data_IF_459316114735
#
_entry.id   IF_459316114735
#
_cell.length_a   1.000
_cell.length_b   1.000
_cell.length_c   1.000
_cell.angle_alpha   90.00
_cell.angle_beta   90.00
_cell.angle_gamma   90.00
#
_symmetry.space_group_name_H-M   'P 1'
#
loop_
_entity.id
_entity.type
_entity.pdbx_description
1 polymer ?
#
# COMPACT_ATOMS: atom_id res chain seq x y z
N UNK A 1 9.78 -16.73 -23.57
CA UNK A 1 9.49 -15.47 -23.55
C UNK A 1 7.76 -15.64 -23.41
N UNK A 2 7.52 -14.63 -22.68
CA UNK A 2 5.90 -14.83 -22.33
C UNK A 2 5.18 -14.38 -23.46
N UNK A 3 4.51 -14.64 -24.03
CA UNK A 3 3.20 -14.15 -24.90
C UNK A 3 2.58 -13.02 -24.74
N UNK A 4 2.84 -11.99 -24.65
CA UNK A 4 2.30 -10.73 -24.48
C UNK A 4 1.02 -10.15 -25.27
N UNK A 5 0.99 -10.89 -26.08
CA UNK A 5 0.44 -10.07 -27.96
C UNK A 5 -0.92 -9.89 -27.57
N UNK A 6 -1.58 -10.32 -26.92
CA UNK A 6 -3.06 -10.21 -26.75
C UNK A 6 -3.40 -8.83 -25.38
N UNK A 7 -2.38 -8.57 -25.30
CA UNK A 7 -2.77 -7.27 -24.64
C UNK A 7 -2.84 -5.93 -25.11
N UNK A 8 -3.86 -5.40 -25.04
CA UNK A 8 -4.25 -3.83 -25.74
C UNK A 8 -3.34 -3.27 -26.32
N UNK A 9 -3.48 -2.75 -27.19
CA UNK A 9 -2.57 -1.08 -27.70
C UNK A 9 -2.72 0.03 -26.75
N UNK A 10 -1.61 0.38 -26.48
CA UNK A 10 -1.79 2.05 -25.41
C UNK A 10 -2.41 2.92 -26.45
N UNK A 11 -3.45 3.68 -24.85
CA UNK A 11 -4.60 4.60 -25.33
C UNK A 11 -3.51 5.78 -25.98
N UNK A 12 -4.34 6.08 -26.74
CA UNK A 12 -3.40 7.45 -27.52
C UNK A 12 -3.77 8.89 -26.53
N UNK A 13 -2.25 9.09 -26.26
CA UNK A 13 -2.39 10.12 -25.55
C UNK A 13 -3.25 11.13 -24.89
N UNK A 14 -3.06 11.72 -26.46
CA UNK A 14 -4.50 13.00 -26.68
C UNK A 14 -5.65 13.13 -25.41
N UNK A 15 -6.15 11.47 -25.76
CA UNK A 15 -7.40 10.83 -25.03
C UNK A 15 -7.35 10.97 -23.67
N UNK A 16 -6.03 10.69 -23.26
CA UNK A 16 -5.11 10.78 -21.78
C UNK A 16 -5.29 12.26 -21.15
N UNK A 17 -4.37 13.03 -21.77
CA UNK A 17 -4.46 14.21 -21.69
C UNK A 17 -5.64 15.22 -21.17
N UNK A 18 -6.69 14.87 -22.22
CA UNK A 18 -8.15 15.45 -22.05
C UNK A 18 -8.93 15.19 -21.14
N UNK A 19 -8.57 13.78 -20.30
CA UNK A 19 -8.83 13.41 -19.11
C UNK A 19 -7.96 13.66 -17.40
N UNK A 20 -6.83 14.38 -17.64
CA UNK A 20 -5.90 15.02 -16.58
C UNK A 20 -6.44 16.15 -16.26
N UNK A 21 -7.34 16.09 -15.37
CA UNK A 21 -8.44 17.41 -15.40
C UNK A 21 -7.50 17.88 -14.16
N UNK A 22 -7.62 19.20 -13.38
CA UNK A 22 -6.91 19.93 -12.25
C UNK A 22 -7.47 19.33 -10.82
N UNK A 23 -9.10 18.87 -11.23
CA UNK A 23 -9.62 18.34 -10.15
C UNK A 23 -9.68 17.13 -9.84
N UNK A 24 -8.49 16.48 -10.10
CA UNK A 24 -7.92 15.09 -10.29
C UNK A 24 -6.97 14.72 -9.51
N UNK A 25 -6.15 16.51 -9.80
CA UNK A 25 -4.60 16.19 -9.42
C UNK A 25 -4.37 16.56 -7.86
N UNK A 26 -3.79 15.45 -7.64
CA UNK A 26 -3.28 15.37 -6.03
C UNK A 26 -2.43 16.06 -5.93
N UNK A 27 -0.93 15.98 -6.06
CA UNK A 27 0.08 16.53 -5.91
C UNK A 27 1.43 16.30 -6.85
N UNK A 28 2.63 17.04 -6.74
CA UNK A 28 3.52 17.02 -7.51
C UNK A 28 4.42 15.70 -6.66
N UNK A 29 5.04 15.12 -7.07
CA UNK A 29 6.14 14.07 -6.43
C UNK A 29 7.15 14.98 -6.15
N UNK A 30 7.52 14.64 -4.92
CA UNK A 30 8.98 15.09 -4.12
C UNK A 30 9.94 14.92 -5.13
N UNK A 31 10.43 14.14 -5.52
CA UNK A 31 11.53 13.96 -6.96
C UNK A 31 10.86 13.19 -7.92
N UNK A 32 11.94 14.11 -9.33
CA UNK A 32 11.93 13.52 -10.63
C UNK A 32 10.77 14.49 -11.00
N UNK A 33 9.81 15.59 -10.41
CA UNK A 33 8.76 16.88 -10.81
C UNK A 33 7.86 16.04 -11.87
N UNK A 34 7.11 14.83 -11.13
CA UNK A 34 5.96 14.14 -11.57
C UNK A 34 4.80 14.63 -10.89
N UNK A 35 3.86 14.32 -11.84
CA UNK A 35 2.07 14.70 -11.22
C UNK A 35 1.54 13.64 -10.56
N UNK A 36 1.12 13.35 -9.58
CA UNK A 36 0.34 12.77 -9.23
C UNK A 36 -1.79 12.87 -9.20
N UNK A 37 -2.44 12.04 -9.81
CA UNK A 37 -3.33 12.18 -9.69
C UNK A 37 -4.51 10.87 -8.88
N UNK A 38 -5.75 11.38 -8.62
CA UNK A 38 -6.55 10.21 -8.74
C UNK A 38 -7.88 10.56 -9.35
N UNK A 39 -8.47 9.25 -9.44
CA UNK A 39 -9.59 8.98 -10.68
C UNK A 39 -10.36 7.73 -10.13
N UNK A 40 -11.00 7.68 -11.06
CA UNK A 40 -12.20 6.41 -11.17
C UNK A 40 -12.24 5.76 -12.90
N UNK A 41 -13.07 4.62 -12.68
CA UNK A 41 -13.14 4.63 -14.16
C UNK A 41 -14.00 5.33 -14.60
N UNK A 42 -15.33 5.43 -14.30
CA UNK A 42 -16.30 6.63 -14.47
C UNK A 42 -16.25 7.84 -15.07
N UNK A 43 -14.85 8.22 -14.12
CA UNK A 43 -14.39 10.02 -14.28
C UNK A 43 -13.61 9.85 -15.62
N UNK A 44 -13.01 9.09 -15.75
CA UNK A 44 -11.32 8.70 -16.78
C UNK A 44 -11.46 7.74 -17.29
N UNK A 45 -12.47 7.47 -18.14
CA UNK A 45 -12.25 5.77 -18.69
C UNK A 45 -11.38 5.21 -19.64
N UNK A 46 -10.72 6.01 -20.67
CA UNK A 46 -9.02 6.51 -21.22
C UNK A 46 -8.33 6.02 -20.65
N UNK A 47 -8.05 6.80 -19.19
CA UNK A 47 -6.88 6.46 -18.27
C UNK A 47 -7.24 5.20 -17.81
N UNK A 48 -8.42 4.91 -17.13
CA UNK A 48 -8.36 3.56 -16.86
C UNK A 48 -8.46 2.13 -17.57
N UNK A 49 -8.36 2.59 -18.83
CA UNK A 49 -8.15 2.02 -19.82
C UNK A 49 -6.63 1.16 -19.81
N UNK A 50 -6.32 3.11 -19.74
CA UNK A 50 -4.42 2.36 -20.12
C UNK A 50 -3.76 1.90 -18.61
N UNK A 51 -4.19 2.26 -17.52
CA UNK A 51 -4.13 1.30 -16.36
C UNK A 51 -4.41 0.22 -16.35
N UNK A 52 -5.50 -0.39 -17.21
CA UNK A 52 -5.82 -1.41 -17.43
C UNK A 52 -4.71 -1.99 -17.97
N UNK A 53 -4.25 -1.66 -19.46
CA UNK A 53 -3.21 -2.55 -19.92
C UNK A 53 -1.56 -2.56 -19.30
N UNK A 54 -1.73 -1.41 -18.53
CA UNK A 54 -0.05 -1.30 -17.84
C UNK A 54 -0.12 -2.41 -16.66
N UNK A 55 -1.03 -2.51 -16.42
CA UNK A 55 -1.21 -3.62 -15.04
C UNK A 55 -0.92 -4.85 -15.53
N UNK A 56 -1.56 -5.33 -16.67
CA UNK A 56 -1.44 -6.73 -17.53
C UNK A 56 -0.08 -7.03 -17.84
N UNK A 57 0.30 -5.80 -18.25
CA UNK A 57 1.65 -5.87 -18.99
C UNK A 57 2.66 -5.95 -17.67
N UNK A 58 2.93 -5.52 -16.68
CA UNK A 58 3.79 -5.21 -15.35
C UNK A 58 3.28 -6.29 -15.08
N UNK A 59 2.08 -7.24 -14.66
CA UNK A 59 1.93 -8.68 -14.11
C UNK A 59 2.53 -9.79 -15.23
N UNK A 60 1.97 -9.32 -16.43
CA UNK A 60 2.46 -10.98 -16.98
C UNK A 60 3.77 -10.94 -17.31
N UNK A 61 4.99 -9.43 -17.27
CA UNK A 61 6.04 -9.70 -17.86
C UNK A 61 6.82 -10.55 -16.60
N UNK A 62 6.17 -10.53 -15.18
CA UNK A 62 6.83 -10.84 -14.13
C UNK A 62 6.43 -12.44 -13.88
N UNK A 63 5.18 -12.80 -14.69
CA UNK A 63 4.69 -14.30 -15.01
C UNK A 63 3.13 -14.75 -14.16
N UNK A 64 2.95 -13.18 -14.42
CA UNK A 64 1.42 -13.37 -13.46
C UNK A 64 0.40 -13.03 -14.51
N UNK A 65 -0.85 -11.95 -14.02
CA UNK A 65 -1.40 -11.14 -14.99
C UNK A 65 -2.58 -12.17 -14.84
N UNK A 66 -3.48 -11.22 -15.89
CA UNK A 66 -5.39 -11.86 -15.62
C UNK A 66 -5.27 -12.55 -17.42
N UNK A 67 -4.51 -12.29 -17.83
CA UNK A 67 -4.83 -13.08 -19.26
C UNK A 67 -5.72 -12.30 -20.51
N UNK A 68 -5.75 -11.20 -19.45
CA UNK A 68 -7.14 -10.45 -20.37
C UNK A 68 -6.46 -9.32 -21.22
N UNK A 69 -6.94 -8.39 -22.08
CA UNK A 69 -6.45 -7.78 -22.91
C UNK A 69 -6.23 -6.33 -21.88
N UNK A 70 -7.06 -5.95 -20.52
CA UNK A 70 -6.83 -5.15 -20.06
C UNK A 70 -7.14 -5.67 -18.57
N UNK A 71 -6.16 -5.63 -17.22
CA UNK A 71 -6.69 -5.82 -16.15
C UNK A 71 -7.72 -4.93 -15.58
N UNK A 72 -9.05 -4.79 -15.94
CA UNK A 72 -9.86 -4.45 -15.10
C UNK A 72 -11.22 -5.27 -14.65
N UNK A 73 -11.45 -5.30 -13.25
CA UNK A 73 -12.38 -6.00 -12.56
C UNK A 73 -14.11 -5.32 -12.44
N UNK A 74 -14.68 -6.44 -11.51
CA UNK A 74 -15.98 -5.38 -10.89
C UNK A 74 -15.76 -4.00 -10.17
N UNK A 75 -14.60 -4.58 -9.41
CA UNK A 75 -14.21 -3.52 -8.30
C UNK A 75 -13.94 -2.18 -8.93
N UNK A 76 -13.08 -2.16 -10.04
CA UNK A 76 -12.88 -0.64 -10.46
C UNK A 76 -14.44 -0.37 -11.12
N UNK A 77 -15.19 -0.94 -11.40
CA UNK A 77 -16.38 -0.76 -12.62
C UNK A 77 -17.51 -0.56 -11.62
N UNK A 78 -17.47 -1.03 -10.14
CA UNK A 78 -18.97 -0.66 -9.47
C UNK A 78 -19.02 0.74 -9.46
N UNK A 79 -20.44 0.59 -9.13
CA UNK A 79 -21.28 2.55 -9.10
C UNK A 79 -20.49 3.21 -8.03
N UNK A 80 -20.23 4.25 -8.74
CA UNK A 80 -20.13 5.52 -7.59
C UNK A 80 -20.71 5.41 -6.07
N UNK A 81 -20.05 5.35 -5.05
CA UNK A 81 -18.83 5.92 -4.46
C UNK A 81 -17.96 4.26 -4.25
N UNK A 82 -18.91 3.61 -4.55
CA UNK A 82 -17.91 1.98 -4.25
C UNK A 82 -17.26 0.97 -5.20
N UNK A 83 -16.85 2.20 -6.23
CA UNK A 83 -15.62 1.48 -7.27
C UNK A 83 -14.26 1.68 -6.17
N UNK A 84 -13.60 1.00 -6.66
CA UNK A 84 -11.99 1.55 -6.70
C UNK A 84 -11.65 2.83 -7.33
N UNK A 85 -11.09 3.32 -6.73
CA UNK A 85 -9.92 5.15 -6.87
C UNK A 85 -8.39 4.25 -7.70
N UNK A 86 -8.33 5.06 -8.49
CA UNK A 86 -7.03 4.76 -9.13
C UNK A 86 -6.11 5.79 -8.97
N UNK A 87 -5.13 6.02 -8.35
CA UNK A 87 -3.91 6.69 -7.60
C UNK A 87 -3.00 6.28 -8.90
N UNK A 88 -2.20 7.34 -9.74
CA UNK A 88 -1.43 6.79 -10.67
C UNK A 88 -0.11 8.11 -11.09
N UNK A 89 0.73 7.71 -11.16
CA UNK A 89 1.90 8.67 -11.26
C UNK A 89 2.04 8.81 -12.73
N UNK A 90 1.78 10.38 -13.75
CA UNK A 90 2.06 11.03 -15.02
C UNK A 90 3.21 11.29 -15.05
N UNK A 91 3.86 11.10 -15.70
CA UNK A 91 5.26 11.55 -16.64
C UNK A 91 4.86 12.77 -17.49
N UNK A 92 4.91 13.85 -17.42
CA UNK A 92 4.93 15.26 -18.21
C UNK A 92 5.72 15.34 -19.10
N UNK A 93 7.00 14.66 -19.25
CA UNK A 93 8.08 14.81 -20.02
C UNK A 93 7.97 13.62 -21.31
N UNK A 94 7.25 12.34 -20.66
CA UNK A 94 7.31 11.28 -21.38
C UNK A 94 5.69 11.40 -21.72
N UNK A 95 5.19 11.86 -21.66
CA UNK A 95 3.71 11.90 -21.47
C UNK A 95 3.09 10.10 -21.14
N UNK A 96 3.17 9.88 -20.13
CA UNK A 96 3.42 8.40 -20.05
C UNK A 96 2.59 8.27 -18.23
N UNK A 97 2.32 7.35 -17.94
CA UNK A 97 1.81 6.70 -16.36
C UNK A 97 3.15 5.81 -16.22
N UNK A 98 3.75 5.94 -15.36
CA UNK A 98 4.71 5.48 -14.64
C UNK A 98 4.11 4.21 -14.21
N UNK A 99 3.42 4.53 -13.14
CA UNK A 99 2.97 3.32 -12.40
C UNK A 99 1.30 3.87 -11.48
N UNK A 100 0.87 3.19 -10.50
CA UNK A 100 -0.21 3.37 -9.89
C UNK A 100 -0.77 2.38 -9.02
N UNK A 101 -1.61 2.39 -8.08
CA UNK A 101 -2.18 1.61 -6.69
C UNK A 101 -3.92 1.92 -7.48
N UNK A 102 -4.71 1.20 -7.14
CA UNK A 102 -5.70 0.87 -6.75
C UNK A 102 -5.90 1.14 -5.28
N UNK A 103 -7.58 1.81 -4.73
CA UNK A 103 -7.67 1.84 -3.24
C UNK A 103 -9.18 1.86 -3.01
N UNK A 104 -9.43 1.29 -2.30
CA UNK A 104 -11.03 1.86 -1.30
C UNK A 104 -10.53 1.87 0.06
N UNK A 105 -11.68 3.09 0.45
CA UNK A 105 -12.03 2.80 1.95
C UNK A 105 -12.84 2.05 2.67
N UNK A 106 -12.99 1.53 3.60
CA UNK A 106 -13.73 0.16 4.31
C UNK A 106 -14.75 1.18 5.02
N UNK A 107 -15.47 2.66 4.91
CA UNK A 107 -16.65 2.64 4.74
C UNK A 107 -17.24 3.28 3.56
N UNK A 108 -16.64 2.69 2.13
CA UNK A 108 -17.13 2.66 0.99
C UNK A 108 -17.20 1.93 0.61
N UNK A 109 -16.94 0.60 1.14
CA UNK A 109 -16.76 -0.57 0.64
C UNK A 109 -18.41 -1.65 0.85
N UNK A 110 -18.95 -2.03 -0.39
CA UNK A 110 -20.28 -3.00 -0.34
C UNK A 110 -20.38 -3.99 0.52
N UNK A 111 -21.34 -4.16 1.06
CA UNK A 111 -21.42 -5.32 1.13
C UNK A 111 -22.96 -6.63 0.79
N UNK A 112 -22.05 -7.84 0.15
CA UNK A 112 -23.15 -8.43 -0.39
C UNK A 112 -24.79 -9.29 0.37
N UNK A 113 -25.14 -9.53 0.15
CA UNK A 113 -26.83 -9.80 0.64
C UNK A 113 -26.17 -10.72 1.37
N UNK A 114 -25.57 -11.79 1.74
CA UNK A 114 -24.69 -12.91 2.66
C UNK A 114 -23.74 -12.16 3.25
N UNK A 115 -23.66 -11.12 3.59
CA UNK A 115 -23.18 -9.75 4.79
C UNK A 115 -21.24 -10.24 4.55
N UNK A 116 -21.25 -10.74 3.48
CA UNK A 116 -19.67 -10.65 2.86
C UNK A 116 -19.67 -9.14 2.32
N UNK A 117 -17.89 -8.98 2.38
CA UNK A 117 -17.41 -7.79 2.16
C UNK A 117 -17.16 -7.96 0.15
N UNK A 118 -17.85 -6.86 -0.45
CA UNK A 118 -17.21 -6.86 -1.70
C UNK A 118 -15.78 -6.25 -2.10
N UNK A 119 -14.70 -6.90 -1.68
CA UNK A 119 -13.26 -6.68 -1.77
C UNK A 119 -12.68 -7.15 -2.39
N UNK A 120 -11.19 -7.30 -3.30
CA UNK A 120 -10.42 -8.10 -3.17
C UNK A 120 -9.82 -9.08 -2.25
N UNK A 121 -9.52 -8.50 -1.35
CA UNK A 121 -9.43 -8.72 -0.50
C UNK A 121 -10.42 -10.03 0.28
N UNK A 122 -11.43 -9.79 0.74
CA UNK A 122 -12.38 -10.86 0.64
C UNK A 122 -12.59 -12.39 -0.26
N UNK A 123 -11.75 -11.96 -1.35
CA UNK A 123 -12.22 -13.61 -2.15
C UNK A 123 -11.21 -14.10 -1.67
N UNK A 124 -10.26 -14.01 -0.64
CA UNK A 124 -9.35 -14.85 -0.44
C UNK A 124 -8.80 -15.17 1.03
N UNK A 125 -9.65 -14.16 1.92
CA UNK A 125 -9.48 -13.91 3.15
C UNK A 125 -10.80 -13.99 4.17
N UNK A 126 -10.49 -14.95 5.14
CA UNK A 126 -11.73 -14.22 6.42
C UNK A 126 -11.32 -13.08 7.40
N UNK A 127 -12.88 -12.51 7.35
CA UNK A 127 -12.51 -11.53 8.27
C UNK A 127 -13.14 -11.52 9.86
N UNK A 128 -12.26 -11.55 10.56
CA UNK A 128 -12.73 -11.56 11.96
C UNK A 128 -14.02 -10.17 12.09
N UNK A 129 -14.99 -10.65 13.06
CA UNK A 129 -15.74 -9.50 13.49
C UNK A 129 -15.13 -8.47 14.00
N UNK A 130 -14.00 -8.96 15.01
CA UNK A 130 -13.39 -7.47 15.54
C UNK A 130 -12.71 -6.71 14.90
N UNK A 131 -12.31 -7.35 13.00
CA UNK A 131 -12.19 -6.23 11.86
C UNK A 131 -13.16 -5.59 11.12
N UNK A 132 -14.56 -6.15 11.53
CA UNK A 132 -15.00 -5.45 10.59
C UNK A 132 -15.61 -4.36 11.26
N UNK A 133 -15.66 -4.39 12.65
CA UNK A 133 -16.22 -3.42 13.40
C UNK A 133 -15.24 -2.64 14.01
N UNK A 134 -13.62 -2.87 14.70
CA UNK A 134 -12.78 -1.71 14.55
C UNK A 134 -11.83 -1.49 13.75
N UNK A 135 -11.42 -2.42 12.46
CA UNK A 135 -10.33 -1.77 11.77
C UNK A 135 -10.86 -1.38 10.57
N UNK A 136 -11.76 -2.21 10.15
CA UNK A 136 -12.42 -2.02 8.53
C UNK A 136 -12.95 -0.24 8.02
N UNK A 137 -13.85 0.10 9.24
CA UNK A 137 -14.03 1.56 8.86
C UNK A 137 -13.10 2.77 8.96
N UNK A 138 -11.88 2.36 9.11
CA UNK A 138 -10.76 2.91 9.30
C UNK A 138 -9.36 2.77 8.39
N UNK A 139 -10.18 1.79 7.49
CA UNK A 139 -9.16 1.30 6.81
C UNK A 139 -8.85 1.82 5.10
N UNK A 140 -7.88 1.50 4.53
CA UNK A 140 -7.80 1.90 2.87
C UNK A 140 -6.90 0.56 2.06
N UNK A 141 -7.85 -0.21 1.81
CA UNK A 141 -7.30 -1.48 1.29
C UNK A 141 -7.31 -0.90 0.00
N UNK A 142 -5.43 -1.11 -0.87
CA UNK A 142 -4.53 -0.95 -1.43
C UNK A 142 -4.04 -2.02 -2.46
N UNK A 143 -4.30 -2.23 -3.53
CA UNK A 143 -4.15 -2.98 -4.21
C UNK A 143 -3.57 -2.63 -5.86
N UNK A 144 -3.45 -3.87 -6.55
CA UNK A 144 -2.90 -3.24 -7.77
C UNK A 144 -1.61 -2.65 -7.75
N UNK A 145 -0.64 -2.99 -6.97
CA UNK A 145 0.50 -1.66 -7.16
C UNK A 145 1.28 -2.21 -8.29
N UNK A 146 1.36 -1.26 -9.47
CA UNK A 146 2.47 -1.42 -10.53
C UNK A 146 3.18 -0.17 -11.18
N UNK A 147 4.07 -0.64 -11.03
CA UNK A 147 5.35 0.17 -12.39
C UNK A 147 5.67 -0.60 -13.26
N UNK A 148 5.04 -0.03 -14.43
CA UNK A 148 5.33 -0.13 -15.54
C UNK A 148 6.64 -0.83 -15.94
N UNK A 149 6.70 -1.74 -16.90
CA UNK A 149 8.17 -2.13 -17.22
C UNK A 149 9.58 -1.10 -18.08
N UNK A 150 9.08 -0.30 -18.41
CA UNK A 150 10.07 1.24 -18.75
C UNK A 150 9.76 1.68 -17.95
N UNK A 151 9.58 1.87 -16.46
CA UNK A 151 10.15 2.95 -15.54
C UNK A 151 10.19 1.69 -14.48
N UNK A 152 10.46 0.09 -14.66
CA UNK A 152 11.23 -0.28 -13.73
C UNK A 152 12.75 -0.14 -13.56
N UNK A 153 13.41 0.08 -12.56
CA UNK A 153 14.97 0.27 -12.57
C UNK A 153 15.83 -1.08 -13.04
N UNK A 154 15.60 -1.71 -13.14
CA UNK A 154 16.02 -3.47 -13.65
C UNK A 154 16.18 -3.30 -15.10
N UNK A 155 15.13 -2.41 -15.91
CA UNK A 155 14.91 -2.36 -17.21
C UNK A 155 15.81 -0.77 -17.80
N UNK A 156 15.36 0.19 -17.30
CA UNK A 156 15.90 1.71 -17.18
C UNK A 156 16.43 2.04 -15.46
N UNK A 157 17.40 2.12 -15.29
CA UNK A 157 18.16 3.00 -13.90
C UNK A 157 17.44 4.44 -13.96
N UNK A 158 17.97 4.91 -15.12
CA UNK A 158 17.52 6.16 -15.05
C UNK A 158 16.17 6.73 -14.41
N UNK A 159 14.73 6.21 -15.38
CA UNK A 159 13.52 6.65 -15.28
C UNK A 159 13.13 5.20 -14.31
N UNK A 160 13.55 4.67 -13.60
CA UNK A 160 13.12 3.56 -12.47
C UNK A 160 13.60 4.36 -11.27
N UNK A 161 14.73 4.97 -10.96
CA UNK A 161 14.96 5.49 -9.72
C UNK A 161 14.33 5.66 -8.62
N UNK A 162 13.62 6.57 -8.98
CA UNK A 162 12.14 7.36 -7.86
C UNK A 162 10.88 6.30 -8.55
N UNK A 163 10.53 5.43 -9.08
CA UNK A 163 9.22 5.22 -9.42
C UNK A 163 8.37 4.54 -8.11
N UNK A 164 9.33 4.07 -6.91
CA UNK A 164 8.49 3.42 -5.96
C UNK A 164 8.43 4.82 -4.72
N UNK A 165 9.09 5.55 -4.66
CA UNK A 165 9.14 6.83 -3.80
C UNK A 165 8.15 7.67 -4.45
N UNK A 166 7.94 7.82 -5.15
CA UNK A 166 6.59 8.93 -6.13
C UNK A 166 5.46 7.87 -5.65
N UNK A 167 5.45 7.01 -5.91
CA UNK A 167 4.38 5.98 -5.80
C UNK A 167 4.17 6.37 -3.96
N UNK A 168 4.75 6.00 -3.38
CA UNK A 168 4.16 5.92 -2.09
C UNK A 168 4.15 7.94 -1.31
N UNK A 169 4.89 9.05 -2.06
CA UNK A 169 4.32 10.06 -2.23
C UNK A 169 2.76 10.34 -2.41
N UNK A 170 1.99 9.50 -3.25
CA UNK A 170 0.78 9.76 -3.15
C UNK A 170 0.22 8.73 -2.65
N UNK A 171 0.43 7.76 -1.70
CA UNK A 171 0.04 7.12 -1.05
C UNK A 171 -0.48 7.83 0.31
N UNK A 172 1.14 8.19 0.66
CA UNK A 172 1.27 9.46 2.03
C UNK A 172 0.43 10.20 1.78
N UNK A 173 -0.24 10.94 0.38
CA UNK A 173 -1.23 12.46 0.81
C UNK A 173 -2.92 11.34 0.90
N UNK A 174 -3.15 10.56 0.73
CA UNK A 174 -4.21 9.79 1.15
C UNK A 174 -4.55 9.66 2.75
N UNK A 175 -3.32 9.44 3.56
CA UNK A 175 -3.36 9.46 4.91
C UNK A 175 -3.81 11.32 5.01
N UNK A 176 -3.67 12.38 4.49
CA UNK A 176 -4.34 13.81 4.74
C UNK A 176 -5.52 13.51 4.58
N UNK A 177 -5.54 13.30 2.89
CA UNK A 177 -6.94 13.48 2.04
C UNK A 177 -8.02 12.70 3.00
N UNK A 178 -7.83 11.60 3.14
CA UNK A 178 -8.65 10.75 3.95
C UNK A 178 -8.45 11.03 5.75
N UNK A 179 -8.89 11.74 6.66
CA UNK A 179 -8.01 12.15 7.90
C UNK A 179 -8.54 10.74 8.65
N UNK A 180 -10.10 9.90 8.46
CA UNK A 180 -10.51 9.44 9.18
C UNK A 180 -9.69 7.49 8.91
N UNK A 181 -8.32 7.56 8.29
CA UNK A 181 -7.88 6.52 7.88
C UNK A 181 -6.59 6.15 8.80
N UNK A 182 -6.71 4.84 9.54
CA UNK A 182 -5.75 4.61 10.34
C UNK A 182 -4.69 3.47 10.22
N UNK A 183 -5.40 3.07 9.14
CA UNK A 183 -4.78 1.42 8.37
C UNK A 183 -4.40 1.49 7.16
N UNK A 184 -3.45 0.99 6.79
CA UNK A 184 -3.64 0.15 5.08
C UNK A 184 -4.00 -1.18 5.34
N UNK A 185 -5.00 -1.87 4.72
CA UNK A 185 -4.70 -3.20 4.14
C UNK A 185 -4.10 -3.25 2.95
N UNK A 186 -3.48 -4.47 2.64
CA UNK A 186 -3.36 -4.88 1.19
C UNK A 186 -2.41 -6.17 0.88
N UNK A 187 -2.81 -6.72 0.04
CA UNK A 187 -1.91 -7.79 -0.52
C UNK A 187 -0.78 -7.52 -1.41
N UNK A 188 0.49 -8.47 -0.76
CA UNK A 188 1.87 -8.66 -1.34
C UNK A 188 1.84 -9.29 -2.53
N UNK A 189 1.97 -9.51 -3.65
CA UNK A 189 2.41 -10.25 -4.95
C UNK A 189 3.45 -10.93 -4.73
N UNK A 190 3.68 -12.33 -4.79
CA UNK A 190 4.95 -13.22 -4.98
C UNK A 190 4.54 -14.00 -6.09
N UNK A 191 5.50 -14.31 -7.27
CA UNK A 191 5.41 -15.23 -8.25
C UNK A 191 5.42 -16.54 -7.96
N UNK A 192 4.62 -17.98 -8.84
CA UNK A 192 5.08 -18.74 -8.37
C UNK A 192 6.24 -19.45 -8.84
N UNK A 193 6.99 -18.84 -9.90
CA UNK A 193 7.82 -19.02 -10.50
C UNK A 193 9.14 -18.51 -9.78
N UNK A 194 9.00 -18.18 -8.38
CA UNK A 194 10.04 -18.04 -7.23
C UNK A 194 10.62 -19.20 -6.76
N UNK A 195 11.70 -19.38 -6.53
CA UNK A 195 12.37 -20.53 -6.02
C UNK A 195 11.28 -21.09 -4.20
N UNK A 196 10.76 -22.18 -4.42
CA UNK A 196 10.49 -22.39 -3.17
C UNK A 196 10.59 -22.45 -1.96
N UNK A 197 12.09 -22.27 -1.41
CA UNK A 197 12.79 -22.37 -0.37
C UNK A 197 13.01 -20.67 -0.31
N UNK A 198 13.44 -19.82 -1.07
CA UNK A 198 13.68 -18.91 -0.71
C UNK A 198 12.20 -18.02 -1.00
N UNK A 199 10.77 -18.70 -1.03
CA UNK A 199 9.64 -18.04 -0.81
C UNK A 199 9.53 -18.34 0.70
N UNK A 200 9.67 -19.53 1.12
CA UNK A 200 8.89 -20.46 2.11
C UNK A 200 10.17 -19.48 3.49
N UNK A 201 11.66 -19.11 3.29
CA UNK A 201 12.11 -18.38 4.33
C UNK A 201 11.34 -16.97 4.34
N UNK A 202 10.90 -16.48 3.52
CA UNK A 202 10.11 -15.13 3.56
C UNK A 202 9.04 -15.31 4.40
N UNK A 203 8.60 -16.59 3.89
CA UNK A 203 7.08 -16.66 4.55
C UNK A 203 7.49 -16.98 6.28
N UNK A 204 8.22 -17.32 6.89
CA UNK A 204 8.56 -17.82 8.09
C UNK A 204 8.69 -16.39 8.50
N UNK A 205 10.08 -15.52 7.94
CA UNK A 205 10.48 -14.86 8.53
C UNK A 205 9.38 -13.54 8.93
N UNK A 206 8.14 -13.66 8.14
CA UNK A 206 7.04 -12.45 8.07
C UNK A 206 6.06 -13.16 9.63
N UNK A 207 6.06 -14.90 9.01
CA UNK A 207 5.45 -15.18 10.79
C UNK A 207 5.91 -15.06 12.19
N UNK A 208 7.49 -15.08 11.52
CA UNK A 208 8.26 -14.61 13.09
C UNK A 208 8.04 -13.28 13.70
N UNK A 209 8.31 -11.81 12.71
CA UNK A 209 8.60 -10.34 13.05
C UNK A 209 7.14 -10.33 12.93
N UNK A 210 6.52 -10.71 11.98
CA UNK A 210 4.74 -9.77 11.85
C UNK A 210 3.78 -10.53 12.61
N UNK A 211 3.68 -11.30 13.61
CA UNK A 211 2.27 -11.98 13.73
C UNK A 211 1.50 -11.03 13.73
N UNK A 212 -0.03 -11.72 13.77
CA UNK A 212 -1.34 -11.40 14.31
C UNK A 212 -1.69 -12.17 15.39
N UNK A 213 -1.62 -11.33 16.38
CA UNK A 213 -1.80 -11.71 17.86
C UNK A 213 -3.62 -11.73 18.35
N UNK A 214 -4.28 -11.48 17.01
CA UNK A 214 -5.63 -10.92 17.56
C UNK A 214 -6.00 -11.54 16.25
N UNK A 215 -5.59 -12.56 15.65
CA UNK A 215 -6.47 -13.05 14.38
C UNK A 215 -7.63 -12.39 13.71
N UNK A 216 -7.05 -11.50 13.59
CA UNK A 216 -7.91 -10.20 12.17
C UNK A 216 -8.37 -10.93 11.29
N UNK A 217 -7.59 -11.66 10.57
CA UNK A 217 -7.64 -11.70 8.95
C UNK A 217 -6.99 -13.42 9.08
N UNK A 218 -7.61 -14.09 8.16
CA UNK A 218 -6.84 -15.70 7.99
C UNK A 218 -7.31 -15.96 6.81
N UNK A 219 -6.27 -16.64 5.62
CA UNK A 219 -6.72 -16.94 4.65
C UNK A 219 -7.26 -18.47 3.99
N UNK A 220 -8.15 -18.14 2.94
CA UNK A 220 -9.21 -19.12 3.01
C UNK A 220 -8.32 -20.63 2.78
N UNK A 221 -7.25 -20.66 1.62
CA UNK A 221 -6.46 -21.54 1.38
C UNK A 221 -5.16 -20.92 1.75
N UNK A 222 -4.35 -21.16 2.72
CA UNK A 222 -3.31 -21.22 3.24
C UNK A 222 -2.37 -21.32 2.37
N UNK A 223 -0.88 -20.88 1.38
CA UNK A 223 -0.32 -21.27 1.19
C UNK A 223 0.66 -22.55 1.83
N UNK A 224 1.02 -23.73 2.45
CA UNK A 224 2.21 -23.89 2.91
C UNK A 224 3.48 -23.95 3.28
N UNK A 225 4.27 -23.90 3.95
CA UNK A 225 5.57 -24.02 4.28
C UNK A 225 5.73 -25.19 4.07
N UNK A 226 6.70 -25.29 2.78
CA UNK A 226 7.31 -27.37 2.48
C UNK A 226 8.59 -26.94 3.12
N UNK A 227 9.16 -25.82 3.35
CA UNK A 227 10.60 -26.46 3.72
C UNK A 227 10.39 -26.97 4.91
N UNK A 228 11.41 -27.68 5.32
CA UNK A 228 11.57 -28.54 7.06
C UNK A 228 11.86 -26.94 7.56
N UNK A 229 10.45 -27.03 8.86
CA UNK A 229 10.66 -26.08 9.92
C UNK A 229 11.71 -25.76 10.69
N UNK A 230 12.48 -27.31 10.92
CA UNK A 230 13.56 -27.39 12.23
C UNK A 230 14.69 -26.41 11.49
N UNK A 231 14.40 -26.52 9.92
CA UNK A 231 15.66 -25.88 8.89
C UNK A 231 15.86 -24.42 9.38
N UNK A 232 14.10 -23.80 9.09
CA UNK A 232 14.20 -22.14 9.15
C UNK A 232 14.24 -22.30 10.99
N UNK A 233 13.56 -22.51 11.45
CA UNK A 233 14.37 -22.07 13.07
C UNK A 233 15.84 -22.11 13.20
N UNK A 234 15.82 -23.42 13.00
CA UNK A 234 17.45 -22.71 12.98
C UNK A 234 18.86 -21.90 12.51
N UNK A 235 17.93 -21.56 11.35
CA UNK A 235 18.89 -20.55 10.51
C UNK A 235 18.20 -19.19 10.83
N UNK A 236 17.33 -18.93 11.33
CA UNK A 236 16.73 -17.72 12.04
C UNK A 236 16.38 -18.01 13.45
N UNK A 237 18.07 -17.54 13.85
CA UNK A 237 18.11 -17.80 15.06
C UNK A 237 18.97 -16.54 15.74
N UNK A 238 18.85 -15.63 15.23
CA UNK A 238 19.25 -14.22 15.51
C UNK A 238 18.93 -13.49 16.78
N UNK A 239 19.27 -12.67 17.40
CA UNK A 239 18.99 -11.97 18.82
C UNK A 239 17.79 -11.01 18.36
N UNK A 240 17.55 -10.58 17.04
CA UNK A 240 16.71 -9.66 17.03
C UNK A 240 16.59 -9.44 15.31
N UNK A 241 15.39 -9.22 14.88
CA UNK A 241 15.13 -8.47 13.31
C UNK A 241 16.00 -8.32 12.42
N UNK A 242 17.09 -7.10 13.08
CA UNK A 242 18.06 -7.00 12.51
C UNK A 242 19.04 -8.24 12.17
N UNK A 243 19.69 -8.73 12.73
CA UNK A 243 20.43 -9.59 12.14
C UNK A 243 19.66 -10.95 11.48
N UNK A 244 18.53 -11.23 11.70
CA UNK A 244 17.58 -12.32 11.05
C UNK A 244 17.34 -11.94 9.22
N UNK A 245 16.94 -10.35 9.71
CA UNK A 245 16.69 -9.85 8.13
C UNK A 245 18.18 -10.44 7.37
N UNK A 246 19.53 -9.67 7.68
CA UNK A 246 20.46 -9.86 7.34
C UNK A 246 20.79 -11.47 6.55
N UNK A 247 20.24 -12.43 7.80
CA UNK A 247 20.12 -13.91 7.26
C UNK A 247 18.77 -14.43 6.53
N UNK A 248 17.81 -13.93 5.94
CA UNK A 248 17.27 -13.73 4.79
C UNK A 248 17.47 -13.17 3.99
N UNK A 249 17.82 -12.10 3.51
CA UNK A 249 19.07 -11.27 2.57
C UNK A 249 19.70 -12.55 1.86
N UNK A 250 20.61 -13.79 2.67
CA UNK A 250 21.49 -13.67 1.97
C UNK A 250 21.25 -15.34 1.44
N UNK A 251 20.44 -15.90 2.86
CA UNK A 251 19.41 -17.22 2.58
C UNK A 251 19.07 -17.28 1.44
N UNK A 252 18.35 -16.25 0.71
CA UNK A 252 17.29 -15.94 -0.42
C UNK A 252 18.03 -15.61 -1.71
N UNK A 253 19.32 -14.89 -1.51
CA UNK A 253 20.86 -14.91 -2.56
C UNK A 253 20.76 -16.22 -2.80
N UNK A 254 21.17 -16.90 -1.92
CA UNK A 254 22.00 -18.11 -2.14
C UNK A 254 21.19 -19.30 -2.83
N UNK A 255 19.72 -18.92 -3.22
CA UNK A 255 19.40 -19.59 -4.23
C UNK A 255 18.84 -19.02 -5.54
N UNK A 256 19.48 -18.06 -5.75
CA UNK A 256 19.56 -16.82 -7.07
C UNK A 256 18.47 -16.18 -6.96
N UNK A 257 17.85 -16.27 -5.78
CA UNK A 257 16.61 -14.81 -5.89
C UNK A 257 16.87 -13.57 -5.14
N UNK A 258 16.14 -12.76 -5.15
CA UNK A 258 15.81 -11.53 -4.46
C UNK A 258 14.47 -11.24 -3.68
N UNK A 259 14.83 -10.50 -2.15
CA UNK A 259 13.91 -10.20 -1.70
C UNK A 259 13.02 -9.08 -2.72
N UNK A 260 11.49 -9.27 -3.09
CA UNK A 260 11.09 -8.43 -4.18
C UNK A 260 11.44 -7.05 -3.20
N UNK A 261 11.22 -6.06 -4.22
CA UNK A 261 11.46 -4.26 -3.40
C UNK A 261 10.64 -3.85 -2.92
N UNK A 262 9.25 -3.96 -3.45
CA UNK A 262 8.19 -3.90 -2.40
C UNK A 262 7.68 -4.64 -1.20
N UNK A 263 8.07 -6.15 -1.09
CA UNK A 263 8.23 -6.86 -0.06
C UNK A 263 9.19 -6.15 0.91
N UNK A 264 10.19 -5.53 0.38
CA UNK A 264 11.51 -5.26 1.38
C UNK A 264 10.96 -4.06 2.06
N UNK A 265 10.35 -3.22 0.93
CA UNK A 265 9.62 -1.59 1.53
C UNK A 265 8.89 -1.82 2.34
N UNK A 266 7.48 -2.93 2.59
CA UNK A 266 6.93 -2.65 3.81
C UNK A 266 7.31 -3.31 5.08
N UNK A 267 8.55 -4.35 5.09
CA UNK A 267 9.16 -5.24 5.96
C UNK A 267 9.59 -3.32 7.12
N UNK A 268 10.01 -2.25 5.66
CA UNK A 268 10.60 -1.63 6.67
C UNK A 268 9.97 -0.42 6.39
N UNK A 269 8.65 -0.39 6.54
CA UNK A 269 7.66 0.33 6.82
C UNK A 269 7.23 0.78 8.13
N UNK A 270 7.04 -0.20 9.07
CA UNK A 270 6.43 -0.41 10.50
C UNK A 270 6.96 -1.39 10.81
N UNK A 271 7.41 -1.51 12.21
CA UNK A 271 7.79 -2.72 13.06
C UNK A 271 6.20 -3.57 14.21
N UNK A 272 5.08 -2.80 13.61
CA UNK A 272 3.83 -3.42 13.80
C UNK A 272 2.67 -3.80 13.03
N UNK A 273 3.62 -3.94 11.72
CA UNK A 273 3.06 -4.32 11.19
C UNK A 273 2.69 -5.99 10.69
N UNK A 274 1.54 -6.41 10.80
CA UNK A 274 0.82 -7.40 10.66
C UNK A 274 0.86 -8.32 9.22
N UNK A 275 0.89 -9.33 9.80
CA UNK A 275 0.66 -10.67 8.12
C UNK A 275 -0.37 -11.39 8.87
N UNK A 276 -1.05 -11.59 7.85
CA UNK A 276 -2.29 -12.41 7.98
C UNK A 276 -2.16 -13.94 7.10
N UNK A 277 -0.77 -14.43 6.95
CA UNK A 277 -0.48 -15.70 5.99
C UNK A 277 -0.43 -15.20 4.54
N UNK A 278 -0.31 -16.82 3.84
CA UNK A 278 -0.29 -16.11 2.01
C UNK A 278 -1.27 -17.35 1.78
N UNK A 279 -1.54 -16.95 0.64
CA UNK A 279 -2.89 -17.96 -0.15
C UNK A 279 -2.43 -17.78 -2.03
N UNK A 280 -3.12 -18.60 -2.65
CA UNK A 280 -3.36 -18.49 -4.05
C UNK A 280 -3.51 -17.47 -4.35
N UNK A 281 -3.68 -16.51 -5.44
CA UNK A 281 -4.40 -15.48 -5.98
C UNK A 281 -5.08 -15.52 -7.45
N UNK A 282 -6.39 -16.30 -7.18
CA UNK A 282 -7.19 -16.16 -8.10
C UNK A 282 -7.05 -15.47 -9.21
N UNK A 283 -7.31 -13.74 -9.04
CA UNK A 283 -7.39 -12.91 -9.50
C UNK A 283 -6.24 -12.16 -10.71
N UNK A 284 -4.57 -13.00 -9.91
CA UNK A 284 -3.53 -12.97 -10.80
C UNK A 284 -3.27 -14.29 -10.68
N UNK A 285 -3.65 -15.08 -11.82
CA UNK A 285 -2.87 -16.69 -11.90
C UNK A 285 -1.62 -16.46 -11.73
N UNK A 286 -0.47 -17.73 -11.29
CA UNK A 286 0.71 -18.02 -11.02
C UNK A 286 1.28 -16.88 -9.82
N UNK A 287 0.23 -16.62 -8.88
CA UNK A 287 1.14 -15.57 -8.10
C UNK A 287 0.55 -16.26 -6.54
N UNK A 288 0.93 -15.60 -5.45
CA UNK A 288 0.62 -15.75 -4.26
C UNK A 288 0.38 -14.64 -3.58
N UNK A 289 -0.67 -14.34 -2.96
CA UNK A 289 -0.82 -12.54 -1.83
C UNK A 289 -0.16 -13.33 -0.55
N UNK A 290 0.40 -11.92 0.08
CA UNK A 290 0.66 -11.93 1.36
C UNK A 290 -0.18 -11.26 1.66
N UNK A 291 -1.30 -11.37 2.54
CA UNK A 291 -2.04 -10.43 3.20
C UNK A 291 -1.43 -9.45 4.45
N UNK A 292 -1.47 -8.44 4.46
CA UNK A 292 -0.63 -7.47 5.38
C UNK A 292 -1.41 -6.29 6.08
N UNK A 293 -1.29 -5.89 7.46
CA UNK A 293 -2.06 -4.71 7.73
C UNK A 293 -0.52 -3.47 8.44
N UNK A 294 -0.94 -2.37 7.89
CA UNK A 294 -0.29 -1.34 8.28
C UNK A 294 -0.87 -0.21 9.28
N UNK A 295 -0.21 -0.31 10.32
CA UNK A 295 -0.63 0.57 11.19
C UNK A 295 0.10 2.23 11.17
N UNK A 296 -1.03 2.97 10.67
CA UNK A 296 -0.71 4.50 10.26
C UNK A 296 0.03 5.39 11.07
N UNK A 297 -0.11 5.35 12.44
CA UNK A 297 0.84 5.93 13.26
C UNK A 297 1.70 5.51 13.76
N UNK A 298 2.46 3.79 13.73
CA UNK A 298 3.42 3.43 13.82
C UNK A 298 4.40 3.24 12.23
N UNK A 299 4.27 4.05 11.51
CA UNK A 299 5.04 4.58 10.38
C UNK A 299 6.69 4.80 10.70
N UNK A 300 7.70 4.39 10.38
CA UNK A 300 8.71 4.53 10.98
C UNK A 300 8.82 6.63 10.49
N UNK A 301 9.84 6.97 11.39
CA UNK A 301 9.26 8.69 10.97
C UNK A 301 10.32 9.16 9.99
N UNK A 302 11.30 8.43 9.40
CA UNK A 302 11.94 8.84 8.10
C UNK A 302 10.78 8.70 6.60
N UNK A 303 10.38 7.64 6.93
CA UNK A 303 9.46 7.76 6.33
C UNK A 303 8.33 7.88 5.79
N UNK A 304 7.74 8.75 7.22
CA UNK A 304 6.77 9.62 7.59
C UNK A 304 6.94 10.88 7.13
N UNK A 305 7.93 11.65 7.70
CA UNK A 305 8.56 12.89 7.27
C UNK A 305 8.63 13.44 5.80
N UNK A 306 9.10 11.94 5.06
CA UNK A 306 9.22 11.94 3.18
C UNK A 306 8.14 12.21 2.65
N UNK A 307 7.16 11.30 2.71
CA UNK A 307 5.65 10.83 2.47
C UNK A 307 4.44 11.44 2.58
N UNK A 308 4.49 11.17 3.76
CA UNK A 308 3.55 12.02 4.75
C UNK A 308 2.96 13.24 5.17
N UNK A 309 4.64 13.83 5.60
CA UNK A 309 4.31 15.34 6.30
C UNK A 309 5.00 16.51 5.39
N UNK A 310 5.49 15.72 3.70
CA UNK A 310 6.08 16.41 3.16
C UNK A 310 5.09 17.26 1.97
N UNK A 311 3.47 16.54 2.60
CA UNK A 311 1.88 16.93 1.56
C UNK A 311 1.71 18.17 2.34
N UNK A 312 0.84 18.87 1.23
CA UNK A 312 0.06 20.09 2.38
C UNK A 312 -1.68 19.49 1.67
N UNK A 313 -2.42 19.45 2.06
CA UNK A 313 -4.05 19.57 1.77
C UNK A 313 -4.41 20.79 1.35
N UNK A 314 -3.66 22.20 1.74
CA UNK A 314 -3.88 23.31 1.40
C UNK A 314 -3.44 23.52 -0.68
N UNK A 315 -2.36 22.75 -0.86
CA UNK A 315 -2.19 23.02 -1.97
C UNK A 315 -2.76 21.91 -3.03
N UNK A 316 -3.57 21.02 -2.80
CA UNK A 316 -4.20 19.99 -3.85
C UNK A 316 -5.80 20.96 -4.57
N UNK A 317 -5.24 20.38 -5.39
CA UNK A 317 -7.13 21.20 -6.24
C UNK A 317 -8.02 19.76 -6.45
N UNK A 318 -7.85 18.64 -5.78
CA UNK A 318 -8.75 17.37 -5.56
C UNK A 318 -9.82 17.68 -5.55
N UNK A 319 -10.79 17.36 -6.40
CA UNK A 319 -12.68 17.30 -5.51
C UNK A 319 -12.81 15.97 -4.55
N UNK A 320 -12.29 16.40 -3.46
CA UNK A 320 -12.91 15.25 -2.43
C UNK A 320 -14.10 14.82 -2.10
N UNK A 321 -15.11 16.00 -2.35
CA UNK A 321 -16.54 15.54 -2.43
C UNK A 321 -17.08 14.28 -2.81
N UNK A 322 -16.54 14.13 -4.19
CA UNK A 322 -16.54 13.48 -5.06
C UNK A 322 -15.85 12.09 -5.46
N UNK A 323 -14.64 11.84 -4.22
CA UNK A 323 -13.73 11.31 -4.49
C UNK A 323 -13.61 10.27 -3.48
N UNK A 324 -13.72 10.99 -1.99
CA UNK A 324 -13.91 10.63 -0.87
C UNK A 324 -15.77 10.61 -0.23
N UNK A 325 -16.60 10.29 -0.71
CA UNK A 325 -17.57 10.53 0.10
C UNK A 325 -17.75 9.14 0.83
N UNK A 326 -17.26 9.59 2.10
CA UNK A 326 -17.65 8.52 2.69
C UNK A 326 -18.55 8.06 3.74
N UNK A 327 -19.93 7.08 3.52
CA UNK A 327 -20.85 7.23 4.20
C UNK A 327 -20.69 6.77 5.51
N UNK A 328 -20.93 8.16 6.28
CA UNK A 328 -20.74 7.78 7.66
C UNK A 328 -21.51 7.41 8.47
N UNK A 329 -22.51 7.10 7.89
CA UNK A 329 -23.71 6.15 8.46
C UNK A 329 -23.75 4.26 8.72
N UNK A 330 -22.64 4.15 8.00
CA UNK A 330 -21.83 3.31 7.90
C UNK A 330 -20.94 2.84 8.99
N UNK A 331 -20.42 3.96 9.86
CA UNK A 331 -19.38 3.37 10.48
C UNK A 331 -19.77 3.26 11.85
N UNK A 332 -19.35 2.00 12.36
CA UNK A 332 -20.18 1.51 13.62
C UNK A 332 -20.74 2.33 14.59
N UNK A 333 -19.90 3.32 15.14
CA UNK A 333 -20.41 4.40 16.48
C UNK A 333 -20.87 5.27 15.72
N UNK A 334 -21.41 5.34 14.87
CA UNK A 334 -22.75 6.29 13.98
C UNK A 334 -24.33 5.41 15.07
N UNK A 335 -23.94 4.36 14.79
CA UNK A 335 -25.51 3.48 15.37
C UNK A 335 -25.58 3.79 16.64
N UNK A 336 -24.50 4.57 17.94
CA UNK A 336 -24.71 4.84 19.42
C UNK A 336 -24.54 6.02 19.80
N UNK A 337 -24.26 7.15 18.72
CA UNK A 337 -24.42 8.33 19.32
C UNK A 337 -25.54 9.42 18.74
N UNK A 338 -25.68 10.11 20.05
CA UNK A 338 -26.60 11.97 19.60
C UNK A 338 -25.72 12.77 18.61
N UNK A 339 -25.99 13.32 17.21
CA UNK A 339 -25.30 13.64 16.85
C UNK A 339 -24.19 14.64 17.62
N UNK A 340 -24.48 15.16 18.38
CA UNK A 340 -23.86 16.02 19.18
C UNK A 340 -22.95 15.44 20.09
N UNK A 341 -22.53 14.73 20.72
CA UNK A 341 -21.76 14.07 21.86
C UNK A 341 -20.60 13.50 20.94
N UNK A 342 -20.87 12.88 20.33
CA UNK A 342 -19.75 11.50 19.36
C UNK A 342 -18.53 12.75 18.49
N UNK A 343 -19.02 13.97 18.09
CA UNK A 343 -18.59 14.85 16.70
C UNK A 343 -17.91 15.42 18.34
N UNK A 344 -18.32 15.93 19.50
CA UNK A 344 -17.47 16.73 20.59
C UNK A 344 -16.47 15.14 21.34
N UNK A 345 -16.45 14.30 21.33
CA UNK A 345 -15.61 13.20 21.48
C UNK A 345 -14.32 12.98 20.36
N UNK A 346 -14.75 12.71 19.39
CA UNK A 346 -14.10 13.04 18.46
C UNK A 346 -13.23 13.80 18.33
N UNK A 347 -13.63 15.50 17.79
CA UNK A 347 -12.50 16.73 18.87
C UNK A 347 -11.49 16.74 20.13
N UNK A 348 -12.28 16.13 20.69
CA UNK A 348 -11.42 16.23 22.13
C UNK A 348 -10.51 15.04 21.93
N UNK A 349 -10.79 13.84 20.93
CA UNK A 349 -9.47 12.90 20.88
C UNK A 349 -8.82 13.08 20.04
N UNK A 350 -9.64 13.94 18.75
CA UNK A 350 -7.84 14.76 18.01
C UNK A 350 -7.33 15.46 18.47
N UNK A 351 -7.93 16.15 19.60
CA UNK A 351 -6.95 17.35 20.28
C UNK A 351 -5.39 16.41 21.73
N UNK A 352 -6.25 16.18 22.08
CA UNK A 352 -5.67 14.77 22.62
C UNK A 352 -3.98 14.00 22.14
N UNK A 353 -4.41 13.22 20.93
CA UNK A 353 -3.98 13.20 19.90
C UNK A 353 -2.84 13.95 19.26
N UNK A 354 -3.09 15.21 19.05
CA UNK A 354 -2.24 16.68 18.61
C UNK A 354 -1.46 16.86 19.93
N UNK A 355 -2.18 16.70 20.78
CA UNK A 355 -1.22 17.39 22.08
C UNK A 355 -0.23 16.48 22.98
N UNK A 356 -0.14 14.93 22.58
CA UNK A 356 0.74 13.84 22.77
C UNK A 356 1.54 13.81 21.73
N UNK A 357 1.37 14.08 20.35
CA UNK A 357 2.30 14.25 19.56
C UNK A 357 3.18 15.66 19.76
N UNK A 358 2.65 16.24 20.07
CA UNK A 358 3.19 17.87 20.38
C UNK A 358 4.16 17.54 21.26
N UNK A 359 3.65 17.07 22.44
CA UNK A 359 4.80 17.05 23.44
C UNK A 359 6.23 15.75 23.13
N UNK A 360 5.36 14.45 22.60
CA UNK A 360 6.55 14.09 22.16
C UNK A 360 7.33 14.27 21.02
N UNK A 361 7.15 14.93 20.36
CA UNK A 361 8.27 15.82 19.30
C UNK A 361 8.63 17.25 20.16
N UNK A 362 8.67 17.40 21.28
CA UNK A 362 8.75 18.42 22.42
C UNK A 362 9.97 17.79 22.94
N UNK A 363 9.94 16.23 23.42
CA UNK A 363 10.91 15.89 24.19
C UNK A 363 12.05 15.24 23.08
N UNK A 364 11.71 14.78 22.05
CA UNK A 364 12.61 15.05 20.96
C UNK A 364 13.58 15.83 20.75
N UNK A 365 12.89 16.67 20.44
CA UNK A 365 13.62 17.81 20.41
C UNK A 365 14.48 18.36 21.44
N UNK A 366 14.16 18.03 22.31
CA UNK A 366 15.04 18.69 24.05
C UNK A 366 16.25 17.13 23.81
N UNK A 367 15.80 16.22 23.78
CA UNK A 367 17.14 15.43 23.63
C UNK A 367 17.94 15.38 22.46
N UNK A 368 17.70 15.66 20.99
CA UNK A 368 18.88 15.95 20.42
C UNK A 368 19.21 17.08 20.48
N UNK A 369 18.74 18.64 21.18
CA UNK A 369 19.42 19.93 21.98
C UNK A 369 20.26 19.27 23.07
N UNK A 370 20.28 18.34 23.53
CA UNK A 370 21.23 17.90 24.67
C UNK A 370 22.60 17.21 23.83
N UNK A 371 21.80 16.34 23.13
CA UNK A 371 23.26 15.67 22.74
C UNK A 371 24.29 16.64 22.05
N UNK A 372 23.33 17.33 20.83
CA UNK A 372 24.12 18.53 20.50
C UNK A 372 24.91 19.27 21.11
N UNK A 373 24.72 19.43 22.58
CA UNK A 373 25.14 20.42 23.26
C UNK A 373 27.08 19.45 23.78
N UNK A 374 26.28 18.02 24.14
CA UNK A 374 27.29 17.14 24.70
C UNK A 374 28.55 17.09 23.17
N UNK A 375 28.22 16.98 22.13
CA UNK A 375 29.43 16.72 20.75
C UNK A 375 30.06 18.15 20.63
N UNK A 376 29.52 19.33 21.27
CA UNK A 376 29.90 20.28 21.09
C UNK A 376 31.00 20.77 22.36
N UNK A 377 30.64 20.27 23.14
CA UNK A 377 31.35 19.89 24.56
C UNK A 377 32.93 18.99 23.93
N UNK A 378 32.70 17.74 23.87
CA UNK A 378 33.13 16.80 23.35
C UNK A 378 34.61 17.57 22.35
N UNK A 379 34.02 18.38 20.85
CA UNK A 379 35.10 18.96 20.20
C UNK A 379 35.66 19.96 20.58
N UNK A 380 35.13 20.69 21.98
CA UNK A 380 36.02 21.64 22.38
C UNK A 380 37.18 20.90 23.59
N UNK A 381 37.18 19.73 23.83
CA UNK A 381 38.48 19.17 24.45
C UNK A 381 39.43 18.34 23.57
N UNK A 382 39.07 18.50 22.55
CA UNK A 382 39.93 17.85 21.58
C UNK A 382 40.79 19.32 21.03
#
# INVERSE_FOLDING_TARGET
MTDLSYIAPPVDRELIKKELKQKHFLRMTNRGNKEIYITTAHLSPNIMREIGRLRELSFATDGGGTGKEVDIDEYDTLPDPYCCKQLFVWNTEDEEIMGGYRFNHGSTMMIRPDGSLMTPTAEHYHFSQEFLDNYLPYTVELGRAFVQPAYQPSNNMHKGLYSLDNLWDGIGALVLEIPETRYFLGKITIYDSMDTEARDLMLYFYKKYFPDPDGLMWPFHPTPIETDYNKLVKLFNGRNYKEDYQILLLAVRARGCTVPPLVNAYMNLSSTMRYFGTCPDHGLPGTNGIGILITLKDINADKRVRHIDSYSVKNTKLDRKRLFKIDMKRLPWWKNSSDDETRTLMELRDLKDKQRMREELAMKKRELQQELKNIKRARRKL
#
